data_IF_585263720274
#
_entry.id   IF_585263720274
#
_cell.length_a   1.000
_cell.length_b   1.000
_cell.length_c   1.000
_cell.angle_alpha   90.00
_cell.angle_beta   90.00
_cell.angle_gamma   90.00
#
_symmetry.space_group_name_H-M   'P 1'
#
loop_
_entity.id
_entity.type
_entity.pdbx_description
1 polymer ?
#
# COMPACT_ATOMS: atom_id res chain seq x y z
N UNK A 1 -13.44 -2.44 19.63
CA UNK A 1 -13.43 -3.25 18.19
C UNK A 1 -13.10 -2.20 17.41
N UNK A 2 -12.43 -2.15 16.14
CA UNK A 2 -12.46 -1.72 14.82
C UNK A 2 -13.72 -1.71 14.29
N UNK A 3 -14.51 -2.95 13.81
CA UNK A 3 -15.43 -2.72 13.08
C UNK A 3 -17.00 -2.71 13.68
N UNK A 4 -16.89 -2.06 15.11
CA UNK A 4 -18.13 -2.46 16.01
C UNK A 4 -19.41 -3.13 16.06
N UNK A 5 -18.61 -4.32 14.98
CA UNK A 5 -19.27 -5.86 14.86
C UNK A 5 -19.39 -6.73 16.05
N UNK A 6 -20.09 -7.35 16.93
CA UNK A 6 -19.61 -8.41 17.35
C UNK A 6 -19.06 -9.34 16.69
N UNK A 7 -18.59 -10.56 16.89
CA UNK A 7 -18.03 -11.56 16.12
C UNK A 7 -17.61 -11.81 14.93
N UNK A 8 -17.41 -10.42 14.18
CA UNK A 8 -16.84 -10.10 12.95
C UNK A 8 -15.57 -10.90 12.69
N UNK A 9 -14.45 -11.05 13.66
CA UNK A 9 -13.15 -11.30 13.37
C UNK A 9 -13.67 -12.91 13.42
N UNK A 10 -14.20 -13.72 14.46
CA UNK A 10 -14.40 -14.98 13.97
C UNK A 10 -15.02 -15.88 12.50
N UNK A 11 -16.32 -14.52 11.94
CA UNK A 11 -17.15 -14.58 10.93
C UNK A 11 -15.89 -14.75 9.72
N UNK A 12 -14.90 -13.73 9.63
CA UNK A 12 -13.95 -13.26 8.57
C UNK A 12 -12.52 -14.65 8.74
N UNK A 13 -12.32 -15.03 9.38
CA UNK A 13 -11.48 -16.45 9.82
C UNK A 13 -12.28 -17.48 9.69
N UNK A 14 -13.71 -17.96 9.39
CA UNK A 14 -13.97 -19.15 9.38
C UNK A 14 -14.63 -18.90 7.78
N UNK A 15 -14.49 -17.82 7.44
CA UNK A 15 -15.10 -17.32 5.70
C UNK A 15 -13.17 -17.89 5.08
N UNK A 16 -12.66 -17.01 5.52
CA UNK A 16 -10.80 -17.22 5.20
C UNK A 16 -10.69 -18.82 5.33
N UNK A 17 -11.11 -20.02 6.16
CA UNK A 17 -10.93 -20.95 6.42
C UNK A 17 -11.60 -21.84 4.91
N UNK A 18 -12.80 -21.61 5.21
CA UNK A 18 -13.50 -22.10 3.68
C UNK A 18 -12.99 -21.78 2.31
N UNK A 19 -12.28 -20.34 2.07
CA UNK A 19 -11.63 -20.58 0.79
C UNK A 19 -11.05 -21.59 0.81
N UNK A 20 -10.16 -21.20 1.61
CA UNK A 20 -8.84 -22.36 1.40
C UNK A 20 -9.06 -23.65 1.20
N UNK A 21 -9.63 -24.47 2.10
CA UNK A 21 -10.60 -25.39 1.88
C UNK A 21 -11.52 -25.84 0.53
N UNK A 22 -11.28 -25.07 -0.26
CA UNK A 22 -11.79 -24.93 -1.62
C UNK A 22 -10.87 -24.73 -2.18
N UNK A 23 -9.71 -24.35 -2.15
CA UNK A 23 -8.83 -23.92 -2.77
C UNK A 23 -8.83 -23.01 -3.69
N UNK A 24 -9.32 -22.29 -3.24
CA UNK A 24 -9.58 -20.79 -3.72
C UNK A 24 -8.50 -19.96 -3.29
N UNK A 25 -7.60 -19.00 -3.60
CA UNK A 25 -6.31 -18.56 -3.41
C UNK A 25 -6.74 -17.01 -2.63
N UNK A 26 -5.85 -17.29 -1.44
CA UNK A 26 -6.30 -15.95 -0.13
C UNK A 26 -5.48 -15.24 0.05
N UNK A 27 -5.19 -13.94 0.13
CA UNK A 27 -4.19 -13.12 0.36
C UNK A 27 -5.09 -12.49 1.57
N UNK A 28 -4.26 -11.92 2.81
CA UNK A 28 -4.63 -11.27 4.22
C UNK A 28 -4.56 -10.00 3.91
N UNK A 29 -5.07 -8.92 3.94
CA UNK A 29 -4.65 -7.62 3.78
C UNK A 29 -4.67 -7.08 5.55
N UNK A 30 -3.41 -6.76 5.90
CA UNK A 30 -3.69 -6.00 7.82
C UNK A 30 -3.04 -4.86 7.90
N UNK A 31 -3.78 -3.71 7.91
CA UNK A 31 -3.00 -2.56 7.53
C UNK A 31 -2.59 -2.32 9.43
N UNK A 32 -1.67 -2.13 9.90
CA UNK A 32 -0.93 -1.80 11.08
C UNK A 32 -1.65 -0.14 11.37
N UNK A 33 -2.31 -0.15 12.60
CA UNK A 33 -3.27 1.15 13.13
C UNK A 33 -2.57 0.87 14.46
N UNK A 34 -2.63 1.87 15.55
CA UNK A 34 -2.91 2.47 16.37
C UNK A 34 -3.17 1.30 17.49
N UNK A 35 -4.37 0.69 17.08
CA UNK A 35 -5.23 -0.15 17.64
C UNK A 35 -4.86 -1.76 17.77
N UNK A 36 -4.00 -2.15 16.64
CA UNK A 36 -3.43 -3.56 16.24
C UNK A 36 -1.85 -3.29 16.18
N UNK A 37 -1.10 -2.20 16.22
CA UNK A 37 0.20 -2.49 16.16
C UNK A 37 0.89 -3.19 16.81
N UNK A 38 -0.01 -3.60 18.71
CA UNK A 38 1.18 -4.77 19.32
C UNK A 38 0.46 -5.81 18.69
N UNK A 39 -0.08 -6.45 18.17
CA UNK A 39 -1.01 -7.94 17.70
C UNK A 39 -1.05 -8.03 16.76
N UNK A 40 -0.57 -7.32 15.29
CA UNK A 40 -1.04 -7.56 14.27
C UNK A 40 0.24 -8.86 13.92
N UNK A 41 1.23 -9.13 14.49
CA UNK A 41 1.96 -10.45 14.46
C UNK A 41 0.98 -11.06 15.03
N UNK A 42 0.66 -11.96 15.42
CA UNK A 42 -0.18 -12.96 15.51
C UNK A 42 -1.52 -12.98 13.94
N UNK A 43 -2.06 -12.18 13.56
CA UNK A 43 -2.28 -12.50 11.98
C UNK A 43 -1.61 -12.51 11.56
N UNK A 44 -0.16 -12.59 11.36
CA UNK A 44 1.07 -12.65 10.38
C UNK A 44 1.27 -14.27 10.62
N UNK A 45 1.68 -14.47 11.97
CA UNK A 45 1.78 -15.81 12.12
C UNK A 45 0.46 -16.69 11.97
N UNK A 46 -0.48 -16.68 12.45
CA UNK A 46 -1.59 -16.88 12.35
C UNK A 46 -2.30 -17.62 10.42
N UNK A 47 -1.68 -16.27 9.48
CA UNK A 47 -1.58 -16.78 8.00
C UNK A 47 -0.67 -17.76 7.60
N UNK A 48 0.68 -17.37 8.26
CA UNK A 48 1.91 -18.46 8.03
C UNK A 48 1.49 -20.05 8.51
N UNK A 49 0.87 -20.00 9.67
CA UNK A 49 0.23 -21.59 10.07
C UNK A 49 -0.33 -22.27 8.74
N UNK A 50 -1.36 -21.16 8.03
CA UNK A 50 -2.64 -21.78 7.84
C UNK A 50 -1.95 -21.38 5.62
N UNK A 51 -0.90 -21.48 5.78
CA UNK A 51 -0.08 -21.51 4.17
C UNK A 51 -0.50 -20.10 3.76
N UNK A 52 -1.15 -18.63 3.92
CA UNK A 52 -2.17 -17.55 3.60
C UNK A 52 -1.00 -16.59 3.90
N UNK A 53 -1.04 -15.60 2.72
CA UNK A 53 -0.23 -14.71 2.44
C UNK A 53 -0.87 -13.43 3.14
N UNK A 54 0.19 -13.39 4.00
CA UNK A 54 -0.20 -11.59 4.73
C UNK A 54 1.10 -10.35 4.04
N UNK A 55 -0.37 -9.52 3.79
CA UNK A 55 -0.10 -8.08 3.34
C UNK A 55 0.08 -7.07 4.86
N UNK A 56 1.34 -6.70 4.83
CA UNK A 56 1.35 -5.47 6.69
C UNK A 56 1.90 -4.55 5.73
N UNK A 57 1.61 -3.15 6.12
CA UNK A 57 1.35 -2.27 5.84
C UNK A 57 1.49 -1.16 6.92
N UNK A 58 2.34 -0.31 7.74
CA UNK A 58 2.26 0.51 9.02
C UNK A 58 1.57 1.83 8.62
N UNK A 59 1.19 2.46 6.82
CA UNK A 59 0.68 3.30 7.06
C UNK A 59 -1.15 3.82 6.36
N UNK A 60 -1.63 4.38 6.99
CA UNK A 60 -2.69 4.43 6.71
C UNK A 60 -2.73 6.28 5.35
N UNK A 61 -3.58 6.25 5.07
CA UNK A 61 -3.97 7.58 3.92
C UNK A 61 -5.32 8.39 3.90
N UNK A 62 -5.67 9.49 4.50
CA UNK A 62 -6.60 10.08 4.79
C UNK A 62 -7.75 9.79 3.40
N UNK A 63 -9.17 9.62 4.34
CA UNK A 63 -9.96 9.27 3.47
C UNK A 63 -10.56 10.03 1.94
N UNK A 64 -10.97 9.56 1.14
CA UNK A 64 -10.89 10.39 -0.47
C UNK A 64 -12.03 11.43 -0.55
N UNK A 65 -12.46 11.85 1.05
CA UNK A 65 -13.40 13.33 1.12
C UNK A 65 -12.39 14.43 1.80
N UNK A 66 -11.57 13.92 2.07
CA UNK A 66 -10.14 15.00 2.89
C UNK A 66 -10.76 15.25 4.10
N UNK A 67 -11.60 14.14 4.84
CA UNK A 67 -12.34 14.77 6.06
C UNK A 67 -10.86 14.09 6.76
N UNK A 68 -9.44 13.76 6.90
CA UNK A 68 -8.65 13.23 7.60
C UNK A 68 -8.92 12.62 9.27
N UNK A 69 -10.35 12.18 9.29
CA UNK A 69 -10.54 12.06 10.24
C UNK A 69 -9.88 10.45 10.46
N UNK A 70 -9.92 9.66 9.86
CA UNK A 70 -9.14 8.11 9.85
C UNK A 70 -7.63 8.57 10.45
N UNK A 71 -7.18 9.72 9.80
CA UNK A 71 -5.53 9.97 10.50
C UNK A 71 -5.46 9.77 12.10
N UNK A 72 -6.39 10.06 12.92
CA UNK A 72 -6.74 9.61 14.31
C UNK A 72 -6.11 8.41 14.15
N UNK A 73 -5.86 7.11 13.53
CA UNK A 73 -5.75 6.19 14.08
C UNK A 73 -3.88 5.66 13.13
N UNK A 74 -4.01 6.62 12.33
CA UNK A 74 -2.40 6.49 11.69
C UNK A 74 -1.30 6.24 12.78
N UNK A 75 -0.05 5.56 12.74
CA UNK A 75 0.92 5.62 13.40
C UNK A 75 2.14 6.75 13.69
N UNK A 76 2.28 7.38 14.61
CA UNK A 76 3.28 8.73 14.44
C UNK A 76 4.67 7.73 13.70
N UNK A 77 5.53 8.68 13.72
CA UNK A 77 7.21 8.08 13.11
C UNK A 77 7.82 6.92 13.99
N UNK A 78 7.05 7.52 15.02
CA UNK A 78 8.03 6.78 16.26
C UNK A 78 7.37 5.56 16.68
N UNK A 79 5.87 5.03 16.55
CA UNK A 79 5.11 3.83 16.52
C UNK A 79 5.44 3.04 14.65
N UNK A 80 6.14 3.58 13.73
CA UNK A 80 6.35 3.26 12.67
C UNK A 80 7.73 2.62 12.65
N UNK A 81 8.24 3.10 13.23
CA UNK A 81 10.05 2.67 13.61
C UNK A 81 9.62 1.35 14.53
N UNK A 82 8.65 1.25 15.33
CA UNK A 82 8.86 0.09 16.21
C UNK A 82 8.29 -1.00 15.62
N UNK A 83 7.61 -0.71 14.68
CA UNK A 83 6.44 -1.55 13.36
C UNK A 83 7.79 -2.50 12.72
N UNK A 84 8.58 -1.32 11.85
CA UNK A 84 9.23 -1.82 11.03
C UNK A 84 10.36 -2.83 11.75
N UNK A 85 11.14 -1.91 13.12
CA UNK A 85 11.77 -3.42 13.87
C UNK A 85 11.39 -4.67 14.06
N UNK A 86 10.19 -4.48 14.51
CA UNK A 86 9.52 -5.73 14.84
C UNK A 86 9.47 -6.77 13.03
N UNK A 87 9.26 -6.18 11.94
CA UNK A 87 8.50 -7.00 10.44
C UNK A 87 10.15 -7.17 10.92
N UNK A 88 11.54 -6.63 10.77
CA UNK A 88 12.66 -6.98 10.43
C UNK A 88 13.31 -7.91 10.91
N UNK A 89 12.77 -8.43 12.50
CA UNK A 89 12.85 -9.77 13.28
C UNK A 89 12.04 -10.77 12.64
N UNK A 90 10.93 -10.52 11.89
CA UNK A 90 9.94 -11.07 11.28
C UNK A 90 10.50 -11.54 10.03
N UNK A 91 11.69 -11.41 9.74
CA UNK A 91 12.46 -11.94 8.31
C UNK A 91 11.84 -10.57 7.19
N UNK A 92 11.34 -9.58 7.11
CA UNK A 92 11.09 -8.92 6.11
C UNK A 92 11.71 -7.91 5.20
N UNK A 93 13.35 -8.57 5.93
CA UNK A 93 14.25 -7.63 5.28
C UNK A 93 15.08 -7.90 3.82
N UNK A 94 15.16 -9.24 3.57
CA UNK A 94 14.81 -9.27 1.89
C UNK A 94 14.04 -9.01 0.90
N UNK A 95 12.62 -9.70 1.61
CA UNK A 95 11.76 -9.46 0.53
C UNK A 95 11.43 -8.05 0.42
N UNK A 96 11.90 -7.06 1.11
CA UNK A 96 11.53 -5.84 1.38
C UNK A 96 12.98 -4.83 0.32
N UNK A 97 13.59 -5.94 0.33
CA UNK A 97 14.66 -5.20 -0.09
C UNK A 97 14.69 -5.92 -2.01
N UNK A 98 14.68 -6.66 -1.83
CA UNK A 98 13.95 -7.42 -3.48
C UNK A 98 12.92 -6.21 -3.79
N UNK A 99 11.84 -5.79 -3.53
CA UNK A 99 11.27 -4.77 -3.99
C UNK A 99 11.69 -3.73 -3.90
N UNK A 100 12.76 -3.55 -3.36
CA UNK A 100 13.28 -1.89 -3.68
C UNK A 100 13.99 -2.14 -4.95
N UNK A 101 15.06 -3.08 -4.75
CA UNK A 101 15.98 -3.16 -6.04
C UNK A 101 14.62 -3.25 -7.62
N UNK A 102 13.78 -4.13 -7.63
CA UNK A 102 13.07 -3.76 -8.65
C UNK A 102 12.18 -2.52 -9.25
N UNK A 103 12.13 -1.89 -7.75
CA UNK A 103 11.83 -0.29 -7.72
C UNK A 103 12.61 0.64 -8.68
N UNK A 104 13.87 0.50 -8.31
CA UNK A 104 15.34 0.78 -8.72
C UNK A 104 15.77 0.66 -9.92
N UNK A 105 14.75 -0.10 -10.58
CA UNK A 105 15.29 -0.33 -12.10
C UNK A 105 14.56 0.42 -12.67
N UNK A 106 13.45 1.20 -12.55
CA UNK A 106 12.58 1.76 -13.32
C UNK A 106 12.99 3.23 -13.14
N UNK A 107 13.04 3.67 -14.44
CA UNK A 107 12.98 4.97 -15.12
C UNK A 107 12.12 6.51 -14.85
N UNK A 108 12.57 7.84 -14.70
CA UNK A 108 11.46 8.83 -15.06
C UNK A 108 10.34 8.12 -16.39
N UNK A 109 10.73 7.58 -17.28
CA UNK A 109 10.12 7.52 -18.04
C UNK A 109 9.11 6.10 -18.13
N UNK A 110 8.87 5.53 -16.50
CA UNK A 110 7.97 4.82 -16.55
C UNK A 110 6.61 5.29 -15.71
N UNK A 111 5.75 4.18 -16.21
CA UNK A 111 4.23 4.81 -15.76
C UNK A 111 4.71 5.24 -13.93
N UNK A 112 3.79 6.23 -13.24
CA UNK A 112 3.96 5.84 -11.85
C UNK A 112 3.76 4.99 -11.61
N UNK A 113 2.54 4.21 -11.47
CA UNK A 113 1.80 2.85 -11.35
C UNK A 113 0.94 2.44 -11.97
N UNK A 114 -0.08 1.57 -11.59
CA UNK A 114 -0.95 0.46 -11.97
C UNK A 114 -2.60 1.35 -12.92
N UNK A 115 -2.69 2.56 -12.08
CA UNK A 115 -3.77 2.88 -12.10
C UNK A 115 -4.40 3.29 -13.06
N UNK A 116 -5.38 2.77 -14.33
CA UNK A 116 -5.83 3.00 -15.46
C UNK A 116 -5.10 2.33 -16.53
N UNK A 117 -4.23 1.74 -16.03
CA UNK A 117 -3.37 0.96 -16.75
C UNK A 117 -3.76 -0.56 -16.95
N UNK A 118 -4.11 -1.23 -16.00
CA UNK A 118 -4.45 -2.36 -15.42
C UNK A 118 -5.60 -2.87 -14.64
N UNK A 119 -6.02 -1.45 -13.66
CA UNK A 119 -7.28 -1.29 -13.46
C UNK A 119 -7.93 0.09 -12.56
N UNK A 120 -8.91 -0.30 -12.43
CA UNK A 120 -9.97 0.49 -11.91
C UNK A 120 -10.65 0.23 -11.02
N UNK A 121 -11.71 1.32 -10.32
CA UNK A 121 -12.28 0.31 -8.96
C UNK A 121 -13.93 1.12 -9.66
N UNK A 122 -14.70 0.11 -9.12
CA UNK A 122 -16.12 0.23 -9.43
C UNK A 122 -16.81 0.20 -8.06
N UNK A 123 -17.73 0.90 -7.62
CA UNK A 123 -18.66 0.96 -6.55
C UNK A 123 -20.05 -0.11 -6.78
N UNK A 124 -20.60 0.02 -6.00
CA UNK A 124 -22.01 -1.00 -5.95
C UNK A 124 -22.75 0.01 -7.06
N UNK A 125 -22.67 1.86 -6.85
CA UNK A 125 -23.70 2.49 -7.68
C UNK A 125 -23.39 2.25 -9.17
N UNK A 126 -21.67 1.75 -9.49
CA UNK A 126 -21.91 1.99 -10.92
C UNK A 126 -20.78 2.94 -11.13
N UNK A 127 -20.40 3.77 -10.34
CA UNK A 127 -19.47 4.66 -10.47
C UNK A 127 -17.88 4.18 -10.57
N UNK A 128 -17.17 4.85 -11.72
CA UNK A 128 -15.74 4.47 -11.84
C UNK A 128 -15.05 5.37 -11.55
N UNK A 129 -13.76 4.39 -10.43
CA UNK A 129 -12.51 5.55 -10.20
C UNK A 129 -11.69 4.65 -10.41
N UNK A 130 -10.56 5.53 -10.64
CA UNK A 130 -8.79 5.15 -10.77
C UNK A 130 -8.13 4.21 -9.77
N UNK A 131 -8.81 4.07 -8.82
CA UNK A 131 -8.40 3.32 -7.69
C UNK A 131 -9.37 3.39 -6.95
N UNK A 132 -8.92 2.44 -5.65
CA UNK A 132 -10.30 2.18 -4.32
C UNK A 132 -10.37 3.43 -3.76
N UNK A 133 -8.91 4.07 -3.17
CA UNK A 133 -8.93 5.22 -2.52
C UNK A 133 -8.83 6.44 -3.68
N UNK A 134 -9.63 6.54 -4.36
CA UNK A 134 -9.36 8.08 -5.14
C UNK A 134 -11.01 8.32 -5.99
N UNK A 135 -11.99 8.09 -4.94
CA UNK A 135 -12.74 8.02 -4.80
C UNK A 135 -13.47 9.42 -5.21
N UNK A 136 -12.38 10.52 -4.95
CA UNK A 136 -13.29 11.69 -5.29
C UNK A 136 -12.79 12.55 -6.77
N UNK A 137 -11.98 11.20 -7.62
CA UNK A 137 -12.44 11.33 -9.02
C UNK A 137 -12.72 10.33 -9.54
N UNK A 138 -13.92 10.80 -10.44
CA UNK A 138 -14.98 9.94 -11.31
C UNK A 138 -14.07 9.81 -12.37
N UNK A 139 -13.91 9.09 -13.00
CA UNK A 139 -13.40 8.45 -14.55
C UNK A 139 -14.96 7.95 -15.42
N UNK A 140 -16.05 7.45 -14.71
CA UNK A 140 -16.85 6.87 -15.62
C UNK A 140 -18.15 6.24 -15.12
N UNK A 141 -19.04 6.24 -15.46
CA UNK A 141 -20.40 5.59 -14.93
C UNK A 141 -20.86 4.26 -15.58
N UNK A 142 -21.09 3.12 -15.21
CA UNK A 142 -21.70 2.02 -15.64
C UNK A 142 -23.03 1.92 -15.98
N UNK A 143 -23.85 2.65 -15.12
CA UNK A 143 -25.46 2.90 -15.58
C UNK A 143 -25.93 3.64 -17.20
N UNK A 144 -24.73 4.31 -17.44
CA UNK A 144 -24.52 5.20 -19.10
C UNK A 144 -23.52 4.69 -19.47
N UNK A 145 -22.58 4.05 -19.42
CA UNK A 145 -21.67 3.56 -20.33
C UNK A 145 -21.25 2.37 -19.88
N UNK A 146 -20.45 1.51 -21.03
CA UNK A 146 -20.08 0.02 -20.80
C UNK A 146 -18.44 0.12 -20.46
N UNK A 147 -17.76 -0.72 -19.79
CA UNK A 147 -16.98 -1.16 -19.23
C UNK A 147 -15.75 -0.63 -20.61
N UNK A 148 -15.58 -0.91 -21.58
CA UNK A 148 -15.08 -0.76 -22.96
C UNK A 148 -15.06 0.76 -23.02
N UNK A 149 -16.00 1.54 -23.22
CA UNK A 149 -16.43 2.76 -23.52
C UNK A 149 -15.21 3.32 -22.28
N UNK A 150 -15.73 3.37 -21.52
CA UNK A 150 -15.01 4.29 -20.18
C UNK A 150 -13.31 3.90 -20.41
N UNK A 151 -13.29 2.63 -20.29
CA UNK A 151 -11.63 2.25 -21.03
C UNK A 151 -11.11 2.68 -22.12
N UNK A 152 -11.76 2.70 -23.31
CA UNK A 152 -11.09 3.47 -24.14
C UNK A 152 -11.69 4.87 -24.50
N UNK A 153 -12.73 5.75 -24.10
CA UNK A 153 -12.99 7.04 -24.20
C UNK A 153 -13.16 7.58 -23.55
N UNK A 154 -12.58 7.74 -21.89
CA UNK A 154 -12.58 8.52 -20.86
C UNK A 154 -11.54 9.30 -20.87
N UNK A 155 -11.34 10.62 -21.20
CA UNK A 155 -10.23 11.61 -21.19
C UNK A 155 -9.35 11.10 -20.18
N UNK A 156 -10.21 11.09 -18.58
CA UNK A 156 -9.08 11.32 -17.42
C UNK A 156 -8.41 9.89 -17.46
N UNK A 157 -9.15 8.83 -18.16
CA UNK A 157 -8.17 7.84 -18.38
C UNK A 157 -6.85 7.76 -19.30
N UNK A 158 -7.01 8.59 -20.34
CA UNK A 158 -5.96 9.03 -20.92
C UNK A 158 -5.16 9.83 -20.64
N UNK A 159 -5.59 11.03 -19.96
CA UNK A 159 -4.36 11.55 -18.93
C UNK A 159 -3.46 11.43 -17.99
N UNK A 160 -4.01 9.89 -17.08
CA UNK A 160 -3.64 9.47 -15.81
C UNK A 160 -2.86 8.59 -16.50
N UNK A 161 -2.84 7.79 -17.51
CA UNK A 161 -1.78 6.96 -18.40
C UNK A 161 -0.82 7.65 -18.80
N UNK A 162 -0.34 8.99 -19.08
CA UNK A 162 0.55 9.80 -19.51
C UNK A 162 1.23 10.05 -18.30
N UNK A 163 0.97 9.88 -17.20
CA UNK A 163 1.30 10.18 -16.20
C UNK A 163 3.14 9.57 -15.64
N UNK A 164 4.12 9.97 -15.62
CA UNK A 164 5.25 9.13 -15.73
C UNK A 164 5.90 9.49 -14.31
N UNK A 165 7.10 8.96 -13.86
CA UNK A 165 7.95 9.13 -12.96
C UNK A 165 8.50 10.39 -12.54
N UNK A 166 8.93 10.75 -14.12
CA UNK A 166 9.61 12.06 -14.20
C UNK A 166 8.65 13.17 -13.87
N UNK A 167 7.08 12.79 -13.71
CA UNK A 167 6.35 14.26 -12.88
C UNK A 167 6.51 14.76 -11.83
N UNK A 168 7.03 13.76 -10.72
CA UNK A 168 7.74 14.00 -9.36
C UNK A 168 9.31 14.09 -9.70
N UNK A 169 9.59 15.30 -10.11
CA UNK A 169 11.24 15.73 -9.84
C UNK A 169 12.21 15.16 -8.98
N UNK A 170 11.62 15.46 -7.43
CA UNK A 170 11.87 15.24 -6.24
C UNK A 170 11.79 14.24 -5.76
N UNK A 171 11.55 12.92 -6.68
CA UNK A 171 11.54 11.35 -6.18
C UNK A 171 12.43 10.82 -7.79
N UNK A 172 12.78 11.07 -8.72
CA UNK A 172 13.70 10.28 -10.01
C UNK A 172 14.93 10.20 -9.41
N UNK A 173 15.39 11.05 -8.75
CA UNK A 173 17.00 10.83 -7.83
C UNK A 173 17.36 10.55 -6.35
N UNK A 174 15.84 10.61 -6.20
CA UNK A 174 15.71 9.73 -4.49
C UNK A 174 16.46 8.82 -4.19
N UNK A 175 17.27 8.66 -3.03
CA UNK A 175 17.90 7.69 -2.32
C UNK A 175 17.09 6.47 -1.85
N UNK A 176 16.12 6.99 -1.72
CA UNK A 176 15.19 6.16 -0.62
C UNK A 176 13.75 5.64 -2.03
N UNK A 177 14.15 5.98 -3.56
CA UNK A 177 12.91 5.51 -4.05
C UNK A 177 12.42 4.39 -4.40
N UNK A 178 13.34 3.21 -3.73
CA UNK A 178 13.17 1.64 -3.72
C UNK A 178 12.14 1.62 -2.90
N UNK A 179 12.11 1.98 -1.54
CA UNK A 179 11.71 1.36 -0.88
C UNK A 179 10.22 2.81 -0.55
N UNK A 180 10.00 3.18 -1.56
CA UNK A 180 8.76 4.37 -1.52
C UNK A 180 8.21 4.26 -2.82
N UNK A 181 6.74 4.05 -2.75
CA UNK A 181 5.56 4.07 -3.25
C UNK A 181 5.23 5.73 -3.29
N UNK A 182 4.73 6.19 -4.51
CA UNK A 182 5.04 7.83 -5.06
C UNK A 182 3.70 7.26 -5.37
N UNK A 183 2.24 7.78 -4.39
CA UNK A 183 0.87 7.67 -4.92
C UNK A 183 0.20 8.93 -5.53
N UNK A 184 -0.09 9.14 -6.21
CA UNK A 184 -1.19 10.06 -6.67
C UNK A 184 -2.32 9.98 -5.86
N UNK A 185 -3.13 9.16 -5.59
CA UNK A 185 -4.41 9.13 -4.77
C UNK A 185 -3.82 9.54 -3.01
N UNK A 186 -2.88 9.34 -2.34
CA UNK A 186 -2.65 9.73 -1.62
C UNK A 186 -2.36 10.92 -1.68
N UNK A 187 -1.03 11.06 -1.96
CA UNK A 187 -1.27 13.08 -2.44
C UNK A 187 -2.39 13.92 -2.06
N UNK A 188 -3.06 13.52 -3.55
CA UNK A 188 -4.55 14.54 -3.79
C UNK A 188 -5.40 14.14 -2.15
N UNK A 189 -5.84 12.95 -1.58
CA UNK A 189 -6.58 12.61 -0.17
C UNK A 189 -5.79 13.90 0.80
N UNK A 190 -4.51 13.75 1.32
CA UNK A 190 -4.23 14.35 1.97
C UNK A 190 -3.92 16.07 2.05
N UNK A 191 -3.54 15.96 0.50
CA UNK A 191 -3.53 17.94 0.39
C UNK A 191 -4.80 18.50 -0.01
N UNK A 192 -4.72 19.86 0.88
CA UNK A 192 -6.04 20.57 1.43
C UNK A 192 -6.37 20.88 -0.31
N UNK A 193 -5.81 21.01 -1.83
CA UNK A 193 -6.42 21.93 -2.36
C UNK A 193 -6.12 20.55 -3.21
N UNK A 194 -6.03 19.02 -3.03
CA UNK A 194 -6.39 18.02 -3.85
C UNK A 194 -5.46 17.75 -4.70
N UNK A 195 -4.00 18.32 -4.33
CA UNK A 195 -3.10 18.42 -5.66
C UNK A 195 -2.08 17.51 -5.35
N UNK A 196 -2.24 16.02 -6.60
CA UNK A 196 -1.94 14.96 -6.89
C UNK A 196 -0.47 14.50 -7.23
N UNK A 197 0.37 15.69 -7.61
CA UNK A 197 2.05 16.09 -7.79
C UNK A 197 2.65 16.58 -6.42
N UNK A 198 2.08 16.73 -5.41
CA UNK A 198 2.51 17.67 -4.57
C UNK A 198 3.01 16.04 -3.49
N UNK A 199 4.35 15.83 -2.80
CA UNK A 199 4.94 15.25 -2.23
C UNK A 199 4.04 14.96 -0.50
N UNK A 200 4.29 14.26 -0.03
CA UNK A 200 3.75 13.85 1.43
C UNK A 200 5.36 13.54 1.67
N UNK A 201 5.06 14.90 2.98
CA UNK A 201 6.56 13.91 3.95
C UNK A 201 6.45 13.00 4.60
N UNK A 202 5.38 12.92 5.25
CA UNK A 202 4.84 11.69 6.19
C UNK A 202 5.45 10.29 5.19
N UNK A 203 5.17 10.28 3.95
CA UNK A 203 5.57 9.08 2.93
C UNK A 203 6.76 8.85 3.08
N UNK A 204 7.95 10.22 2.66
CA UNK A 204 8.94 9.90 2.83
C UNK A 204 10.07 9.85 3.91
N UNK A 205 9.43 10.16 4.84
CA UNK A 205 9.68 9.60 6.53
C UNK A 205 9.96 8.20 6.56
N UNK A 206 8.64 7.70 6.14
CA UNK A 206 8.78 6.45 6.58
C UNK A 206 9.82 5.48 5.46
N UNK A 207 9.52 6.12 4.46
CA UNK A 207 10.81 5.11 3.28
C UNK A 207 11.95 5.25 3.33
N UNK A 208 12.38 6.98 3.94
CA UNK A 208 13.70 6.91 4.47
C UNK A 208 14.22 6.11 5.78
N UNK A 209 12.91 6.20 6.62
CA UNK A 209 13.44 4.85 7.62
C UNK A 209 13.47 3.38 7.24
N UNK A 210 12.75 2.92 6.67
CA UNK A 210 12.80 1.76 6.06
C UNK A 210 13.96 1.44 5.42
N UNK A 211 14.17 2.10 4.34
CA UNK A 211 15.73 1.83 3.55
C UNK A 211 16.97 1.55 4.55
N UNK A 212 16.86 2.78 5.64
CA UNK A 212 17.84 2.13 6.68
C UNK A 212 17.85 1.04 7.83
N UNK A 213 16.59 0.48 8.04
CA UNK A 213 16.36 -0.91 9.13
C UNK A 213 16.21 -1.76 8.06
N UNK A 214 15.98 -1.85 6.54
CA UNK A 214 16.59 -3.07 5.66
C UNK A 214 17.80 -3.07 5.89
N UNK A 215 18.48 -1.96 5.29
CA UNK A 215 20.21 -2.50 5.41
C UNK A 215 20.85 -2.61 6.64
N UNK A 216 20.29 -2.40 7.63
CA UNK A 216 20.76 -2.47 8.63
C UNK A 216 20.71 -4.01 9.15
N UNK A 217 19.37 -4.37 9.18
CA UNK A 217 18.87 -6.10 8.89
C UNK A 217 20.08 -7.11 8.14
N UNK A 218 20.23 -6.79 6.68
CA UNK A 218 21.17 -7.48 5.79
C UNK A 218 22.13 -7.37 6.27
N UNK A 219 22.83 -6.30 6.74
CA UNK A 219 24.21 -6.23 7.69
C UNK A 219 24.49 -7.34 8.22
N UNK A 220 23.58 -7.34 9.31
CA UNK A 220 23.56 -8.30 10.27
C UNK A 220 23.37 -9.79 9.69
N UNK A 221 22.56 -9.87 8.95
CA UNK A 221 22.87 -11.18 8.28
C UNK A 221 23.52 -11.67 7.90
N UNK A 222 24.08 -10.58 6.73
CA UNK A 222 25.49 -11.35 6.66
C UNK A 222 26.72 -11.49 7.13
N UNK A 223 26.66 -11.05 8.74
CA UNK A 223 27.70 -10.73 9.39
C UNK A 223 27.84 -12.44 10.28
N UNK A 224 26.12 -12.56 10.35
CA UNK A 224 26.32 -13.99 10.87
C UNK A 224 26.65 -15.05 10.43
N UNK A 225 26.60 -14.48 8.91
CA UNK A 225 26.81 -15.94 7.93
C UNK A 225 28.38 -15.94 7.76
N UNK A 226 28.66 -15.73 8.26
CA UNK A 226 30.39 -15.36 8.31
C UNK A 226 30.98 -15.81 9.16
N UNK A 227 30.06 -15.85 10.77
CA UNK A 227 31.12 -16.26 12.09
C UNK A 227 30.65 -17.55 11.84
N UNK A 228 29.38 -18.09 11.20
CA UNK A 228 29.31 -19.45 11.34
C UNK A 228 29.80 -20.59 10.21
N UNK A 229 30.92 -19.75 9.69
CA UNK A 229 32.03 -20.71 8.69
C UNK A 229 33.12 -21.06 9.58
#
# INVERSE_FOLDING_TARGET
SITKLSGSFEKTKAGVLRLCDENIPVQISCPIIKQNKDTYVDVLHWGWDHNIAVATEPVIFAAYDHSGCNLANRLSIEEVDDVLTVQMQEGYAESLHKIAMDRESLTGNDPICSVCRYSFCVTASGTVFPCAGWQNNVIGDLNHQTVQEIWETSAKIKELRQVKRSRFLQCVDCKDRGYCTVCMMWNSNENPDGAPFRINQYRCNVAAMTHRKVDKALQRISSAKITSR
#
